data_IF_703424902325
#
_entry.id   IF_703424902325
#
_cell.length_a   1.000
_cell.length_b   1.000
_cell.length_c   1.000
_cell.angle_alpha   90.00
_cell.angle_beta   90.00
_cell.angle_gamma   90.00
#
_symmetry.space_group_name_H-M   'P 1'
#
loop_
_entity.id
_entity.type
_entity.pdbx_description
1 polymer ?
#
# COMPACT_ATOMS: atom_id res chain seq x y z
N UNK A 1 45.21 38.70 15.61
CA UNK A 1 45.01 37.43 15.14
C UNK A 1 44.36 36.84 16.46
N UNK A 2 43.04 36.61 15.61
CA UNK A 2 42.52 35.14 16.19
C UNK A 2 40.81 35.15 15.22
N UNK A 3 41.09 34.17 14.51
CA UNK A 3 40.59 33.75 13.31
C UNK A 3 39.53 33.52 13.93
N UNK A 4 38.05 33.24 13.62
CA UNK A 4 36.79 32.64 14.47
C UNK A 4 36.03 32.39 12.98
N UNK A 5 36.99 30.98 12.89
CA UNK A 5 35.90 29.74 11.99
C UNK A 5 35.75 28.91 12.15
N UNK A 6 34.28 28.83 12.43
CA UNK A 6 33.34 27.82 13.29
C UNK A 6 33.52 26.30 12.03
N UNK A 7 33.86 25.16 12.45
CA UNK A 7 33.67 23.67 11.86
C UNK A 7 32.81 23.65 10.87
N UNK A 8 32.66 23.30 9.65
CA UNK A 8 31.39 23.06 8.71
C UNK A 8 31.44 22.05 9.43
N UNK A 9 30.10 21.68 9.87
CA UNK A 9 29.01 20.55 9.96
C UNK A 9 28.83 19.77 8.78
N UNK A 10 29.45 19.53 7.81
CA UNK A 10 28.96 18.72 6.47
C UNK A 10 28.64 17.17 7.19
N UNK A 11 27.03 16.87 6.41
CA UNK A 11 26.92 15.48 5.95
C UNK A 11 25.78 14.55 6.95
N UNK A 12 25.50 14.70 8.06
CA UNK A 12 24.78 13.38 8.30
C UNK A 12 22.97 13.31 7.86
N UNK A 13 23.13 13.55 6.41
CA UNK A 13 22.00 13.28 5.92
C UNK A 13 21.97 11.70 5.29
N UNK A 14 22.78 10.84 5.91
CA UNK A 14 22.42 9.71 5.03
C UNK A 14 21.09 8.98 5.86
N UNK A 15 19.64 9.69 5.66
CA UNK A 15 18.17 8.75 5.62
C UNK A 15 18.57 7.30 5.08
N UNK A 16 18.96 6.49 6.08
CA UNK A 16 18.81 4.99 5.77
C UNK A 16 17.47 4.76 5.53
N UNK A 17 16.69 4.68 4.88
CA UNK A 17 14.89 4.58 5.08
C UNK A 17 15.05 2.54 5.26
N UNK A 18 14.54 3.01 7.37
CA UNK A 18 14.68 1.58 7.70
C UNK A 18 13.42 1.38 7.20
N UNK A 19 13.38 0.02 6.60
CA UNK A 19 12.18 -0.51 5.74
C UNK A 19 11.50 -1.21 6.95
N UNK A 20 10.41 -0.43 6.96
CA UNK A 20 9.30 -0.92 7.96
C UNK A 20 8.75 -2.19 7.94
N UNK A 21 9.21 -3.48 8.39
CA UNK A 21 8.55 -4.76 8.01
C UNK A 21 7.26 -4.85 8.35
N UNK A 22 6.27 -3.98 8.05
CA UNK A 22 5.02 -4.00 7.78
C UNK A 22 4.41 -3.18 6.74
N UNK A 23 5.50 -3.10 5.71
CA UNK A 23 5.22 -2.19 4.38
C UNK A 23 4.96 -3.13 3.43
N UNK A 24 4.12 -3.78 2.98
CA UNK A 24 3.65 -4.78 1.79
C UNK A 24 4.74 -4.76 0.81
N UNK A 25 5.63 -5.30 0.32
CA UNK A 25 6.43 -4.90 -0.62
C UNK A 25 5.56 -4.76 -2.14
N UNK A 26 5.32 -3.54 -2.09
CA UNK A 26 4.94 -3.40 -3.70
C UNK A 26 5.35 -4.15 -4.75
N UNK A 27 4.51 -4.51 -5.76
CA UNK A 27 5.49 -5.74 -6.96
C UNK A 27 5.81 -4.48 -7.97
N UNK A 28 7.32 -4.75 -7.87
CA UNK A 28 8.03 -4.01 -9.44
C UNK A 28 6.97 -3.94 -10.94
N UNK A 29 6.30 -4.78 -11.14
CA UNK A 29 5.42 -4.81 -11.83
C UNK A 29 4.35 -3.72 -11.61
N UNK A 30 3.80 -3.40 -10.54
CA UNK A 30 2.88 -2.47 -10.19
C UNK A 30 3.73 -0.92 -10.22
N UNK A 31 4.94 -0.88 -9.83
CA UNK A 31 5.90 0.16 -10.17
C UNK A 31 6.06 0.98 -11.43
N UNK A 32 6.17 -0.11 -12.40
CA UNK A 32 6.76 0.47 -13.63
C UNK A 32 5.17 0.76 -14.21
N UNK A 33 4.09 0.02 -14.38
CA UNK A 33 2.86 0.53 -14.40
C UNK A 33 2.40 1.67 -14.17
N UNK A 34 2.56 1.77 -13.36
CA UNK A 34 1.95 2.96 -12.39
C UNK A 34 2.55 4.52 -12.95
N UNK A 35 4.14 4.43 -12.99
CA UNK A 35 5.23 5.35 -13.62
C UNK A 35 4.49 5.81 -14.90
N UNK A 36 4.13 4.50 -15.69
CA UNK A 36 3.64 5.29 -17.26
C UNK A 36 2.07 6.07 -17.58
N UNK A 37 1.34 5.51 -16.24
CA UNK A 37 -0.34 6.09 -15.81
C UNK A 37 0.04 7.79 -15.21
N UNK A 38 1.23 7.58 -14.38
CA UNK A 38 1.81 8.84 -13.91
C UNK A 38 1.91 9.95 -15.46
N UNK A 39 2.86 9.14 -16.58
CA UNK A 39 3.49 10.08 -17.50
C UNK A 39 2.04 10.41 -18.20
N UNK A 40 1.59 9.46 -18.47
CA UNK A 40 0.10 9.96 -19.39
C UNK A 40 -1.18 10.55 -18.62
N UNK A 41 -0.89 10.76 -17.10
CA UNK A 41 -1.83 12.09 -16.72
C UNK A 41 -1.51 13.83 -16.61
N UNK A 42 0.27 12.92 -16.69
CA UNK A 42 0.78 14.79 -16.63
C UNK A 42 0.60 14.88 -18.58
N UNK A 43 0.83 14.22 -19.13
CA UNK A 43 0.23 14.37 -20.74
C UNK A 43 -0.79 15.15 -20.71
N UNK A 44 -1.82 14.30 -20.66
CA UNK A 44 -3.01 15.13 -20.62
C UNK A 44 -3.41 16.22 -19.73
N UNK A 45 -2.28 16.86 -18.36
CA UNK A 45 -2.70 17.83 -17.99
C UNK A 45 -3.67 17.76 -16.84
N UNK A 46 -3.96 16.34 -16.49
CA UNK A 46 -4.89 16.01 -15.50
C UNK A 46 -4.96 16.62 -14.18
N UNK A 47 -5.41 17.45 -13.16
CA UNK A 47 -5.02 17.13 -11.90
C UNK A 47 -5.30 16.13 -11.35
N UNK A 48 -4.58 15.58 -9.59
CA UNK A 48 -5.71 14.29 -9.64
C UNK A 48 -7.10 13.78 -9.13
N UNK A 49 -7.19 15.03 -8.94
CA UNK A 49 -9.00 14.99 -8.49
C UNK A 49 -9.92 14.92 -9.51
N UNK A 50 -9.56 15.41 -10.87
CA UNK A 50 -10.05 15.32 -12.12
C UNK A 50 -9.80 13.49 -12.36
N UNK A 51 -9.02 13.29 -12.27
CA UNK A 51 -8.66 11.96 -12.31
C UNK A 51 -9.65 11.16 -11.53
N UNK A 52 -9.68 11.13 -10.31
CA UNK A 52 -10.57 10.44 -9.38
C UNK A 52 -12.01 10.96 -9.79
N UNK A 53 -12.18 11.79 -10.68
CA UNK A 53 -13.93 11.95 -11.07
C UNK A 53 -13.92 11.38 -12.31
N UNK A 54 -13.75 11.31 -13.16
CA UNK A 54 -13.26 10.63 -13.86
C UNK A 54 -13.44 8.80 -13.96
N UNK A 55 -12.41 8.50 -13.30
CA UNK A 55 -13.13 7.19 -12.60
C UNK A 55 -13.61 6.50 -11.50
N UNK A 56 -14.52 7.46 -11.26
CA UNK A 56 -15.38 7.16 -10.61
C UNK A 56 -14.80 7.07 -8.64
N UNK A 57 -13.55 6.82 -8.32
CA UNK A 57 -12.47 6.76 -7.48
C UNK A 57 -13.27 7.85 -6.58
N UNK A 58 -12.91 7.47 -5.03
CA UNK A 58 -12.99 8.23 -4.08
C UNK A 58 -11.86 9.65 -4.38
N UNK A 59 -12.04 10.88 -3.65
CA UNK A 59 -11.07 12.10 -3.29
C UNK A 59 -9.72 11.35 -2.57
N UNK A 60 -8.60 11.73 -4.10
CA UNK A 60 -7.02 11.40 -3.05
C UNK A 60 -6.66 10.07 -3.22
N UNK A 61 -7.48 8.82 -3.95
CA UNK A 61 -7.58 7.96 -4.20
C UNK A 61 -6.47 7.88 -5.52
N UNK A 62 -6.25 8.27 -6.53
CA UNK A 62 -5.26 8.32 -7.30
C UNK A 62 -3.72 8.63 -6.83
N UNK A 63 -3.82 9.87 -5.81
CA UNK A 63 -2.59 9.72 -5.39
C UNK A 63 -1.74 8.58 -4.77
N UNK A 64 -2.74 8.04 -3.53
CA UNK A 64 -2.45 6.88 -3.30
C UNK A 64 -1.72 5.65 -4.00
N UNK A 65 -2.59 5.63 -5.24
CA UNK A 65 -2.22 4.79 -6.38
C UNK A 65 -1.42 5.19 -6.71
N UNK A 66 -0.88 6.26 -7.45
CA UNK A 66 -0.10 6.24 -8.29
C UNK A 66 1.41 6.57 -7.35
N UNK A 67 1.34 6.85 -5.89
CA UNK A 67 2.24 7.02 -4.86
C UNK A 67 2.67 5.60 -3.90
N UNK A 68 2.93 4.38 -4.34
CA UNK A 68 2.11 3.20 -3.42
C UNK A 68 3.63 3.24 -2.53
N UNK A 69 4.68 3.69 -2.74
CA UNK A 69 6.07 4.15 -1.69
C UNK A 69 5.74 5.08 -0.31
N UNK A 70 4.78 6.11 -0.48
CA UNK A 70 4.36 6.94 0.25
C UNK A 70 3.89 6.56 1.72
N UNK A 71 4.09 6.75 2.95
CA UNK A 71 3.79 6.34 4.27
C UNK A 71 1.77 5.94 3.69
N UNK A 72 1.08 7.19 2.86
CA UNK A 72 -0.52 6.85 2.80
C UNK A 72 -0.51 5.99 1.54
N UNK A 73 0.12 5.94 0.62
CA UNK A 73 0.57 4.87 -0.81
C UNK A 73 0.41 3.48 0.06
N UNK A 74 -0.50 2.57 -1.33
CA UNK A 74 -0.38 1.28 -1.25
C UNK A 74 -0.70 0.94 -2.44
N UNK A 75 -0.05 -0.37 -3.32
CA UNK A 75 -0.42 -1.09 -4.57
C UNK A 75 -2.45 -1.41 -3.74
N UNK A 76 -2.96 -0.78 -4.86
CA UNK A 76 -4.49 -0.91 -5.03
C UNK A 76 -4.95 -2.27 -5.68
N UNK A 77 -5.59 -2.71 -5.86
CA UNK A 77 -6.53 -4.30 -6.67
C UNK A 77 -6.23 -3.46 -7.95
N UNK A 78 -6.09 -4.65 -9.04
CA UNK A 78 -5.85 -4.35 -10.76
C UNK A 78 -6.94 -4.02 -10.83
N UNK A 79 -8.33 -4.18 -10.40
CA UNK A 79 -9.61 -3.80 -10.97
C UNK A 79 -9.95 -2.36 -10.58
N UNK A 80 -9.03 -1.83 -9.45
CA UNK A 80 -9.36 -0.29 -9.16
C UNK A 80 -8.32 0.37 -9.84
N UNK A 81 -7.36 0.06 -10.59
CA UNK A 81 -6.53 0.36 -11.49
C UNK A 81 -6.78 0.45 -12.96
N UNK A 82 -7.80 -0.74 -13.51
CA UNK A 82 -8.17 -0.54 -14.32
C UNK A 82 -9.24 0.40 -14.69
N UNK A 83 -9.89 1.04 -13.47
CA UNK A 83 -11.03 2.18 -13.37
C UNK A 83 -9.99 3.47 -13.76
N UNK A 84 -9.30 3.40 -13.57
CA UNK A 84 -8.29 4.80 -13.46
C UNK A 84 -7.67 4.53 -15.02
N UNK A 85 -7.19 3.44 -15.74
CA UNK A 85 -6.57 3.24 -17.10
C UNK A 85 -8.03 3.54 -18.08
N UNK A 86 -9.11 2.98 -17.83
CA UNK A 86 -9.96 3.31 -18.93
C UNK A 86 -10.90 4.93 -19.04
N UNK A 87 -10.39 5.52 -17.49
CA UNK A 87 -10.85 7.07 -17.50
C UNK A 87 -9.68 7.20 -18.49
N UNK A 88 -8.56 7.38 -18.62
CA UNK A 88 -7.28 7.87 -19.11
C UNK A 88 -7.18 7.40 -20.10
N UNK A 89 -7.46 6.54 -20.92
CA UNK A 89 -7.33 5.90 -22.17
C UNK A 89 -8.60 5.51 -23.14
N UNK A 90 -9.11 6.12 -22.93
CA UNK A 90 -11.30 5.71 -23.68
C UNK A 90 -11.21 4.88 -24.94
N UNK A 91 -9.94 5.02 -25.50
CA UNK A 91 -9.64 4.17 -27.25
C UNK A 91 -9.37 2.56 -26.16
N UNK A 92 -9.46 2.39 -25.45
CA UNK A 92 -8.49 1.51 -24.98
C UNK A 92 -6.67 1.44 -25.23
N UNK A 93 -5.68 0.47 -24.21
CA UNK A 93 -4.66 0.33 -24.38
C UNK A 93 -3.72 -0.94 -24.31
N UNK A 94 -2.74 -1.13 -24.28
CA UNK A 94 -1.84 -2.19 -24.96
C UNK A 94 -1.25 -2.45 -24.07
N UNK A 95 -1.05 -3.37 -23.32
CA UNK A 95 0.61 -3.85 -22.50
C UNK A 95 1.53 -4.80 -22.96
N UNK A 96 2.57 -3.98 -23.10
CA UNK A 96 3.87 -4.68 -23.69
C UNK A 96 4.79 -4.93 -22.54
N UNK A 97 5.14 -6.46 -22.34
CA UNK A 97 5.95 -6.96 -21.53
C UNK A 97 7.27 -7.05 -22.18
N UNK A 98 8.21 -6.64 -22.16
CA UNK A 98 9.83 -6.86 -22.60
C UNK A 98 10.66 -7.57 -21.34
N UNK A 99 11.00 -8.83 -22.03
CA UNK A 99 12.13 -8.79 -21.01
C UNK A 99 13.73 -8.28 -20.96
N UNK A 100 13.99 -8.12 -20.12
CA UNK A 100 15.53 -7.51 -20.13
C UNK A 100 16.41 -8.63 -20.46
N UNK A 101 16.58 -10.06 -20.02
CA UNK A 101 16.81 -11.41 -20.23
C UNK A 101 16.22 -12.18 -19.88
N UNK A 102 15.73 -13.00 -21.11
CA UNK A 102 14.78 -13.94 -20.91
C UNK A 102 15.34 -15.41 -21.06
N UNK A 103 16.78 -15.66 -20.13
CA UNK A 103 17.46 -17.07 -20.45
C UNK A 103 17.11 -17.96 -19.76
N UNK A 104 16.26 -17.32 -18.57
CA UNK A 104 16.07 -18.30 -16.94
C UNK A 104 14.73 -18.09 -16.74
N UNK A 105 14.04 -18.82 -16.48
CA UNK A 105 13.09 -18.79 -15.61
C UNK A 105 13.42 -19.16 -13.92
N UNK A 106 13.12 -18.40 -13.07
CA UNK A 106 13.24 -18.50 -11.35
C UNK A 106 11.68 -19.17 -10.89
N UNK A 107 12.43 -20.68 -10.03
CA UNK A 107 11.36 -20.46 -9.62
C UNK A 107 10.94 -19.80 -7.89
N UNK A 108 9.58 -19.03 -8.36
CA UNK A 108 9.43 -17.84 -7.15
C UNK A 108 9.02 -18.73 -6.06
N UNK A 109 9.47 -18.32 -4.60
CA UNK A 109 9.18 -18.47 -3.34
C UNK A 109 7.45 -18.15 -3.11
N UNK A 110 6.71 -18.96 -3.06
CA UNK A 110 4.97 -18.54 -2.57
C UNK A 110 5.62 -17.98 -1.67
N UNK A 111 4.44 -16.57 -1.50
CA UNK A 111 4.20 -15.85 -0.37
C UNK A 111 4.16 -16.69 1.18
N UNK A 112 5.31 -16.23 2.14
CA UNK A 112 4.67 -16.84 3.43
C UNK A 112 3.48 -16.03 3.89
N UNK A 113 2.53 -16.67 3.68
CA UNK A 113 1.27 -16.12 4.19
C UNK A 113 1.58 -16.80 5.81
N UNK A 114 1.25 -15.42 6.24
CA UNK A 114 1.62 -15.01 7.51
C UNK A 114 0.43 -16.25 8.01
N UNK A 115 0.54 -17.28 8.20
CA UNK A 115 -0.09 -18.16 9.23
C UNK A 115 0.32 -17.91 10.52
N UNK A 116 -0.56 -16.96 10.82
CA UNK A 116 -0.58 -16.82 12.54
C UNK A 116 0.10 -17.82 13.05
N UNK A 117 1.77 -17.42 13.79
CA UNK A 117 2.21 -19.18 14.10
C UNK A 117 1.40 -19.63 15.52
N UNK A 118 1.58 -20.77 15.08
CA UNK A 118 -0.17 -21.31 16.24
C UNK A 118 0.07 -21.39 17.14
N UNK A 119 1.54 -20.76 18.06
CA UNK A 119 1.25 -19.47 19.06
C UNK A 119 0.55 -18.18 19.45
N UNK A 120 0.40 -17.61 17.97
CA UNK A 120 -0.18 -16.38 17.85
C UNK A 120 -1.45 -16.52 17.88
N UNK A 121 -1.30 -17.64 16.82
CA UNK A 121 -3.15 -18.30 16.97
C UNK A 121 -3.57 -18.81 18.29
N UNK A 122 -3.04 -19.41 18.81
CA UNK A 122 -3.78 -20.02 20.55
C UNK A 122 -3.67 -18.35 21.21
N UNK A 123 -2.54 -17.58 21.48
CA UNK A 123 -3.40 -16.37 22.35
C UNK A 123 -4.72 -15.29 21.31
N UNK A 124 -4.61 -15.52 20.33
CA UNK A 124 -5.69 -14.49 19.66
C UNK A 124 -7.69 -15.31 19.84
N UNK A 125 -7.12 -16.62 19.79
CA UNK A 125 -8.28 -17.48 20.30
C UNK A 125 -8.41 -17.40 21.82
N UNK A 126 -7.69 -17.32 22.74
CA UNK A 126 -7.75 -17.13 24.15
C UNK A 126 -8.37 -15.81 24.16
N UNK A 127 -7.79 -14.85 23.82
CA UNK A 127 -8.42 -13.40 23.78
C UNK A 127 -9.62 -13.16 23.21
N UNK A 128 -10.01 -13.92 22.59
CA UNK A 128 -11.60 -14.23 21.90
C UNK A 128 -12.49 -14.66 22.91
N UNK A 129 -12.12 -15.97 23.04
CA UNK A 129 -13.19 -16.92 24.15
C UNK A 129 -13.14 -15.58 25.33
N UNK A 130 -12.30 -14.89 25.88
CA UNK A 130 -12.23 -14.36 27.37
C UNK A 130 -12.79 -12.99 26.72
N UNK A 131 -12.90 -12.62 25.45
CA UNK A 131 -14.36 -11.54 25.18
C UNK A 131 -15.42 -12.20 25.28
N UNK A 132 -15.91 -13.11 24.63
CA UNK A 132 -16.74 -13.91 24.79
C UNK A 132 -17.50 -13.87 25.78
N UNK A 133 -16.73 -14.51 26.79
CA UNK A 133 -17.60 -14.83 28.00
C UNK A 133 -17.63 -13.78 28.92
N UNK A 134 -16.91 -12.42 28.90
CA UNK A 134 -17.24 -11.18 28.97
C UNK A 134 -18.75 -10.66 28.34
N UNK A 135 -18.64 -10.73 26.90
CA UNK A 135 -19.81 -10.26 26.29
C UNK A 135 -21.63 -11.26 26.43
N UNK A 136 -21.40 -12.52 27.33
CA UNK A 136 -22.03 -13.57 27.56
C UNK A 136 -22.75 -13.05 28.62
N UNK A 137 -21.50 -12.78 30.30
CA UNK A 137 -21.84 -12.28 30.92
C UNK A 137 -23.07 -10.85 31.22
N UNK A 138 -22.38 -9.73 30.57
CA UNK A 138 -23.26 -8.82 29.92
C UNK A 138 -24.57 -8.90 29.82
N UNK A 139 -24.44 -9.61 28.95
CA UNK A 139 -25.86 -10.03 27.89
C UNK A 139 -26.82 -10.55 28.79
N UNK A 140 -26.23 -11.40 30.32
CA UNK A 140 -27.31 -12.25 30.98
C UNK A 140 -27.67 -11.27 31.98
N UNK A 141 -26.30 -10.47 32.17
CA UNK A 141 -26.77 -9.25 33.05
C UNK A 141 -28.23 -8.60 32.79
N UNK A 142 -28.16 -7.79 31.96
CA UNK A 142 -29.19 -7.63 31.23
C UNK A 142 -30.21 -7.98 31.00
N UNK A 143 -30.36 -9.42 30.68
CA UNK A 143 -31.68 -10.02 30.74
C UNK A 143 -31.99 -10.29 32.32
N UNK A 144 -31.39 -10.18 33.23
CA UNK A 144 -31.48 -9.99 34.83
C UNK A 144 -32.04 -8.79 35.68
N UNK A 145 -32.01 -7.48 34.34
CA UNK A 145 -32.63 -6.40 35.01
C UNK A 145 -33.60 -5.96 34.63
N UNK A 146 -34.13 -6.56 33.77
CA UNK A 146 -35.57 -6.46 32.57
C UNK A 146 -36.71 -7.12 33.16
N UNK A 147 -36.89 -7.92 34.44
CA UNK A 147 -38.21 -7.99 35.24
C UNK A 147 -37.99 -6.62 35.94
#
# INVERSE_FOLDING_TARGET
>A
MLDRTPPEMQDEASGGTIADPRRASVSDTYRALVAQIHARIRRLGLPMWQCDDLSGLQDGYTAKLLHPDTPSGRQSRWETLDLLMAAIFPDGYTIIIKPNDGSRAQKLKPPSNPTVGARDRAILQKYGRLGGLKAAANRRARQATGD
#
